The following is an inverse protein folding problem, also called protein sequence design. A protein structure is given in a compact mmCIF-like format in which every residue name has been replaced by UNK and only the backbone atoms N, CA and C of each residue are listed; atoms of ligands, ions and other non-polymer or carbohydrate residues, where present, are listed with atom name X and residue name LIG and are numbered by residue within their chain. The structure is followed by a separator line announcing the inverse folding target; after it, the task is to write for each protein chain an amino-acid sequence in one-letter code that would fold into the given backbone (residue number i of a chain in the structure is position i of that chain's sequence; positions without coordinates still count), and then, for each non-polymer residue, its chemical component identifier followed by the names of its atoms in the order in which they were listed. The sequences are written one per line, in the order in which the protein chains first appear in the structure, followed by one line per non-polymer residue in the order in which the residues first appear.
data_IF_749892785628
#
_entry.id   IF_749892785628
#
_cell.length_a   1.000
_cell.length_b   1.000
_cell.length_c   1.000
_cell.angle_alpha   90.00
_cell.angle_beta   90.00
_cell.angle_gamma   90.00
#
_symmetry.space_group_name_H-M   'P 1'
#
loop_
_entity.id
_entity.type
_entity.pdbx_description
1 polymer ?
#
# COMPACT_ATOMS: atom_id res chain seq x y z
N UNK A 1 5.06 19.66 -26.11
CA UNK A 1 5.67 19.95 -25.72
C UNK A 1 5.54 20.51 -23.74
N UNK A 2 5.34 21.47 -23.71
CA UNK A 2 5.08 21.96 -22.39
C UNK A 2 3.77 21.24 -21.80
N UNK A 3 2.97 21.58 -22.74
CA UNK A 3 1.37 20.97 -22.55
C UNK A 3 1.61 19.60 -21.59
N UNK A 4 2.45 18.61 -22.29
CA UNK A 4 2.51 17.47 -21.50
C UNK A 4 2.71 17.73 -19.80
N UNK A 5 3.30 18.65 -20.21
CA UNK A 5 4.29 19.14 -19.00
C UNK A 5 2.92 19.64 -17.84
N UNK A 6 2.10 20.66 -18.39
CA UNK A 6 1.30 20.74 -17.73
C UNK A 6 0.26 20.13 -17.02
N UNK A 7 0.21 18.84 -17.29
CA UNK A 7 -1.05 17.68 -17.56
C UNK A 7 -0.21 17.21 -16.33
N UNK A 8 1.14 16.40 -16.20
CA UNK A 8 1.63 16.00 -15.46
C UNK A 8 1.64 16.83 -14.07
N UNK A 9 1.89 18.05 -14.26
CA UNK A 9 1.92 19.27 -12.89
C UNK A 9 0.56 19.40 -12.06
N UNK A 10 -0.39 19.62 -12.83
CA UNK A 10 -1.37 19.42 -12.16
C UNK A 10 -1.75 18.15 -11.55
N UNK A 11 -1.88 16.80 -12.12
CA UNK A 11 -1.72 15.47 -11.71
C UNK A 11 -0.95 15.42 -10.49
N UNK A 12 0.13 16.25 -10.66
CA UNK A 12 1.24 16.05 -9.50
C UNK A 12 0.49 16.82 -7.83
N UNK A 13 0.07 17.64 -8.16
CA UNK A 13 -0.99 18.67 -7.05
C UNK A 13 -1.60 17.93 -6.95
N UNK A 14 -2.83 17.10 -7.62
CA UNK A 14 -3.66 16.64 -7.21
C UNK A 14 -3.57 15.23 -6.23
N UNK A 15 -2.59 14.53 -6.83
CA UNK A 15 -1.54 13.32 -5.88
C UNK A 15 -1.28 13.79 -4.74
N UNK A 16 -0.60 14.68 -4.81
CA UNK A 16 0.09 15.27 -3.60
C UNK A 16 -0.92 15.35 -2.23
N UNK A 17 -1.99 16.40 -2.57
CA UNK A 17 -3.43 16.59 -1.74
C UNK A 17 -3.76 14.96 -1.54
N UNK A 18 -4.24 14.16 -2.27
CA UNK A 18 -4.67 12.71 -1.89
C UNK A 18 -3.98 11.81 -0.74
N UNK A 19 -2.29 11.83 -1.31
CA UNK A 19 -1.52 11.40 -0.66
C UNK A 19 -1.54 12.00 0.69
N UNK A 20 -1.44 13.34 0.99
CA UNK A 20 -1.39 14.15 2.29
C UNK A 20 -3.13 13.90 3.33
N UNK A 21 -3.79 13.39 2.59
CA UNK A 21 -5.01 13.10 3.42
C UNK A 21 -4.88 11.88 3.96
N UNK A 22 -4.63 11.02 3.31
CA UNK A 22 -4.57 9.65 3.59
C UNK A 22 -3.32 9.64 4.59
N UNK A 23 -2.37 10.17 4.39
CA UNK A 23 -1.42 10.17 5.87
C UNK A 23 -1.68 10.72 6.67
N UNK A 24 -2.61 11.78 7.02
CA UNK A 24 -3.23 12.61 8.16
C UNK A 24 -4.22 11.61 9.12
N UNK A 25 -4.37 10.18 8.34
CA UNK A 25 -5.58 9.37 8.66
C UNK A 25 -4.97 8.21 9.63
N UNK A 26 -3.65 8.26 9.68
CA UNK A 26 -2.54 7.52 10.52
C UNK A 26 -2.93 6.25 10.49
N UNK A 27 -3.61 5.74 9.49
CA UNK A 27 -3.60 3.76 9.03
C UNK A 27 -2.54 2.82 9.18
N UNK A 28 -2.60 1.86 9.58
CA UNK A 28 -1.54 0.84 9.32
C UNK A 28 -1.50 0.51 8.22
N UNK A 29 -0.24 -0.52 8.18
CA UNK A 29 -0.06 -0.93 6.83
C UNK A 29 -1.44 -2.16 6.11
N UNK A 30 -2.04 -1.84 5.25
CA UNK A 30 -3.03 -3.24 4.86
C UNK A 30 -2.47 -4.77 4.82
N UNK A 31 -1.15 -4.35 4.00
CA UNK A 31 -0.82 -5.42 3.54
C UNK A 31 -0.37 -6.33 4.94
N UNK A 32 0.12 -6.05 6.09
CA UNK A 32 1.09 -6.38 6.94
C UNK A 32 -1.03 -6.84 7.84
N UNK A 33 -1.46 -6.36 7.83
CA UNK A 33 -2.80 -6.53 8.48
C UNK A 33 -3.60 -7.50 7.73
N UNK A 34 -3.19 -7.80 6.56
CA UNK A 34 -3.47 -9.40 5.57
C UNK A 34 -2.64 -10.39 6.12
N UNK A 35 -1.69 -10.34 6.24
CA UNK A 35 -0.64 -11.43 6.80
C UNK A 35 -0.75 -11.68 8.46
N UNK A 36 -1.42 -11.13 8.87
CA UNK A 36 -1.59 -10.87 10.55
C UNK A 36 0.19 -10.39 11.23
N UNK A 37 0.49 -9.29 10.90
CA UNK A 37 2.05 -8.84 11.26
C UNK A 37 1.66 -7.77 11.98
N UNK A 38 2.53 -6.78 12.58
CA UNK A 38 2.34 -5.86 12.83
C UNK A 38 2.17 -4.56 12.17
N UNK A 39 0.98 -3.89 12.13
CA UNK A 39 0.51 -3.16 10.93
C UNK A 39 1.27 -1.63 10.71
N UNK A 40 1.27 -1.46 12.34
CA UNK A 40 1.88 0.10 12.20
C UNK A 40 3.01 0.25 11.83
N UNK A 41 2.98 2.01 11.34
CA UNK A 41 3.22 2.41 10.21
C UNK A 41 3.98 4.02 11.09
N UNK A 42 5.22 4.30 11.15
CA UNK A 42 6.06 5.14 11.62
C UNK A 42 6.07 6.15 10.71
N UNK A 43 5.01 7.05 10.60
CA UNK A 43 4.91 8.39 9.68
C UNK A 43 5.98 9.20 9.79
N UNK A 44 6.76 9.90 10.82
CA UNK A 44 8.04 10.41 10.80
C UNK A 44 9.62 9.90 10.10
N UNK A 45 8.95 8.48 9.73
CA UNK A 45 10.60 8.26 8.71
C UNK A 45 10.68 9.05 7.61
N UNK A 46 11.74 8.50 6.95
CA UNK A 46 12.10 9.46 5.20
C UNK A 46 11.52 8.23 4.46
N UNK A 47 11.03 8.90 3.49
CA UNK A 47 10.52 8.38 2.28
C UNK A 47 11.05 7.42 1.63
N UNK A 48 12.39 7.21 2.05
CA UNK A 48 13.63 6.31 1.50
C UNK A 48 13.75 5.12 2.14
N UNK A 49 13.07 5.14 3.86
CA UNK A 49 13.23 3.72 4.16
C UNK A 49 11.87 3.10 4.24
N UNK A 50 12.07 1.85 3.84
CA UNK A 50 11.75 0.95 3.54
C UNK A 50 10.64 0.51 4.53
N UNK A 51 10.04 1.02 5.51
CA UNK A 51 9.38 1.14 6.50
C UNK A 51 8.47 2.14 6.49
N UNK A 52 8.61 3.39 5.58
CA UNK A 52 8.11 4.26 5.55
C UNK A 52 6.67 4.42 4.95
N UNK A 53 6.27 5.25 5.13
CA UNK A 53 4.26 5.49 4.95
C UNK A 53 4.92 5.35 2.67
N UNK A 54 3.47 4.58 2.35
CA UNK A 54 3.62 4.71 1.10
C UNK A 54 2.08 4.27 1.00
N UNK A 55 1.94 5.14 -0.60
CA UNK A 55 0.01 5.64 -0.42
C UNK A 55 -0.15 4.31 -1.76
N UNK A 56 -0.75 3.29 -1.36
CA UNK A 56 -0.84 2.40 -2.16
C UNK A 56 -2.55 2.76 -3.04
N UNK A 57 -2.24 2.11 -4.72
CA UNK A 57 -3.54 1.79 -5.28
C UNK A 57 -3.94 0.85 -5.29
N UNK A 58 -5.28 0.44 -4.91
CA UNK A 58 -6.07 -0.56 -4.24
C UNK A 58 -6.04 -1.36 -5.82
N UNK A 59 -6.30 -0.83 -6.76
CA UNK A 59 -6.43 -1.53 -8.08
C UNK A 59 -5.66 -0.28 -8.77
N UNK A 60 -4.67 -0.92 -9.37
CA UNK A 60 -3.13 -0.02 -9.81
C UNK A 60 -4.41 0.93 -11.17
N UNK A 61 -3.38 1.92 -11.26
CA UNK A 61 -3.73 3.07 -12.10
C UNK A 61 -3.88 2.18 -13.51
N UNK A 62 -2.47 1.52 -13.94
CA UNK A 62 -2.85 1.05 -15.06
C UNK A 62 -3.50 -0.20 -15.48
N UNK A 63 -4.35 -0.59 -14.53
CA UNK A 63 -5.23 -1.38 -14.45
C UNK A 63 -6.76 -0.63 -14.51
N UNK A 64 -6.91 0.74 -14.45
CA UNK A 64 -7.80 1.47 -14.65
C UNK A 64 -8.49 2.00 -13.04
N UNK A 65 -7.59 1.81 -12.00
CA UNK A 65 -8.15 2.29 -11.27
C UNK A 65 -7.75 3.71 -11.14
N UNK A 66 -8.71 4.58 -10.24
CA UNK A 66 -8.61 5.20 -10.25
C UNK A 66 -7.26 6.54 -9.25
N UNK A 67 -6.74 7.20 -9.51
CA UNK A 67 -5.26 7.89 -9.07
C UNK A 67 -5.20 8.82 -7.97
N UNK A 68 -6.53 9.59 -7.48
CA UNK A 68 -6.81 10.16 -6.44
C UNK A 68 -8.01 9.86 -6.02
N UNK A 69 -8.66 8.76 -5.78
CA UNK A 69 -10.20 8.93 -5.50
C UNK A 69 -9.41 8.14 -4.01
N UNK A 70 -10.16 8.56 -3.32
CA UNK A 70 -9.76 8.25 -1.67
C UNK A 70 -9.83 6.67 -1.40
N UNK A 71 -11.01 6.24 -1.87
CA UNK A 71 -11.54 4.66 -1.67
C UNK A 71 -10.97 3.93 -2.78
N UNK A 72 -9.81 4.61 -3.68
CA UNK A 72 -8.97 3.84 -4.21
C UNK A 72 -6.97 3.59 -3.42
N UNK A 73 -7.60 4.08 -2.46
CA UNK A 73 -6.02 4.24 -1.56
C UNK A 73 -5.95 3.63 -0.01
N UNK A 74 -4.83 2.88 -0.02
CA UNK A 74 -4.52 2.77 1.57
C UNK A 74 -2.94 2.68 1.86
N UNK A 75 -3.16 2.96 3.11
CA UNK A 75 -1.46 3.23 3.64
C UNK A 75 -0.93 1.51 3.51
N UNK A 76 0.69 1.68 3.31
CA UNK A 76 1.09 0.50 3.39
C UNK A 76 2.66 1.06 3.56
N UNK A 77 3.52 -0.14 4.28
CA UNK A 77 4.55 0.22 4.13
C UNK A 77 5.65 0.21 2.76
N UNK A 78 6.21 0.82 2.50
CA UNK A 78 6.80 1.34 1.55
C UNK A 78 8.04 -0.03 0.54
N UNK A 79 8.22 -0.83 1.22
CA UNK A 79 8.49 -2.59 1.22
C UNK A 79 7.37 -3.36 0.95
N UNK A 80 6.72 -3.12 1.24
CA UNK A 80 5.21 -3.92 1.59
C UNK A 80 4.52 -3.53 0.10
N UNK A 81 4.36 -2.46 -0.11
CA UNK A 81 3.85 -1.70 -1.29
C UNK A 81 4.89 -2.02 -2.73
N UNK A 82 6.19 -2.06 -2.56
CA UNK A 82 7.15 -2.32 -3.55
C UNK A 82 6.62 -3.99 -3.61
N UNK A 83 6.74 -4.63 -2.77
CA UNK A 83 6.37 -6.13 -2.77
C UNK A 83 5.44 -6.04 -3.54
N UNK A 84 4.17 -5.94 -3.27
CA UNK A 84 2.83 -6.11 -3.97
C UNK A 84 2.89 -5.69 -5.46
N UNK A 85 3.45 -4.89 -6.05
CA UNK A 85 3.55 -4.43 -7.47
C UNK A 85 1.96 -4.96 -7.83
N UNK A 86 1.54 -5.00 -9.09
CA UNK A 86 0.47 -5.36 -9.59
C UNK A 86 -0.17 -6.52 -9.48
N UNK A 87 0.16 -6.81 -8.23
CA UNK A 87 -0.73 -8.23 -7.68
C UNK A 87 -2.02 -7.57 -7.45
N UNK A 88 -2.72 -8.04 -7.54
CA UNK A 88 -4.35 -7.70 -7.04
C UNK A 88 -4.74 -8.03 -5.75
N UNK A 89 -5.67 -6.79 -5.15
CA UNK A 89 -6.12 -6.85 -3.38
C UNK A 89 -6.26 -8.29 -3.51
N UNK A 90 -6.91 -9.28 -4.19
CA UNK A 90 -7.51 -10.47 -4.10
C UNK A 90 -6.64 -11.48 -3.89
N UNK A 91 -5.28 -11.34 -5.01
CA UNK A 91 -4.00 -11.71 -5.01
C UNK A 91 -3.35 -11.78 -3.78
N UNK A 92 -2.98 -10.56 -3.06
CA UNK A 92 -2.30 -10.38 -1.48
C UNK A 92 -3.19 -11.17 -0.65
N UNK A 93 -4.63 -11.15 -0.78
CA UNK A 93 -5.35 -12.08 0.38
C UNK A 93 -5.20 -13.44 0.49
N UNK A 94 -5.17 -13.82 -0.59
CA UNK A 94 -4.91 -15.32 -1.02
C UNK A 94 -3.49 -15.85 -0.68
N UNK A 95 -2.30 -15.21 -1.13
CA UNK A 95 -0.91 -15.52 -0.35
C UNK A 95 -0.89 -14.74 1.13
N UNK A 96 -1.94 -13.93 1.40
CA UNK A 96 -1.55 -13.83 2.95
C UNK A 96 -2.29 -15.04 3.97
N UNK A 97 -3.62 -15.59 3.39
CA UNK A 97 -4.21 -16.53 4.30
C UNK A 97 -3.51 -17.68 3.85
N UNK A 98 -2.72 -18.19 2.91
CA UNK A 98 -1.73 -19.34 2.94
C UNK A 98 -0.64 -19.32 3.77
N UNK A 99 0.36 -17.88 3.67
CA UNK A 99 1.28 -17.72 4.84
C UNK A 99 0.67 -17.65 5.99
N UNK A 100 -0.32 -17.51 6.83
CA UNK A 100 -1.02 -17.31 7.92
C UNK A 100 -1.22 -19.02 8.18
N UNK A 101 -1.94 -20.25 7.32
CA UNK A 101 -2.22 -21.38 7.46
C UNK A 101 -0.76 -21.95 7.58
N UNK A 102 0.46 -21.53 6.88
CA UNK A 102 1.78 -22.60 7.08
C UNK A 102 2.23 -21.96 8.29
N UNK A 103 1.96 -20.41 8.69
CA UNK A 103 2.16 -20.82 10.28
C UNK A 103 1.90 -21.14 11.08
N UNK A 104 0.03 -21.34 11.35
CA UNK A 104 -0.44 -21.99 12.07
C UNK A 104 -0.10 -23.53 12.20
N UNK A 105 0.01 -24.02 10.94
CA UNK A 105 0.30 -25.92 10.79
C UNK A 105 2.04 -26.02 11.48
N UNK A 106 3.01 -24.76 11.74
CA UNK A 106 4.17 -25.03 12.03
C UNK A 106 3.97 -24.80 13.90
N UNK A 107 3.35 -23.85 14.19
CA UNK A 107 2.73 -23.88 15.47
C UNK A 107 2.36 -25.02 16.24
N UNK A 108 1.52 -25.77 15.42
CA UNK A 108 0.62 -26.85 15.65
C UNK A 108 1.65 -28.03 16.13
N UNK A 109 2.69 -28.03 15.12
CA UNK A 109 3.36 -29.17 15.36
C UNK A 109 4.63 -28.74 16.25
N UNK A 110 4.07 -28.16 17.29
CA UNK A 110 5.05 -28.06 17.91
C UNK A 110 5.46 -29.16 19.52
N UNK A 111 5.34 -30.38 19.05
CA UNK A 111 5.35 -31.63 19.64
C UNK A 111 6.43 -31.91 20.30
#
# INVERSE_FOLDING_TARGET
MARTYNVRTSNGHRWRQAKSRLRAQQRGCWICREFGRADAIDYTLPSSDPASFSADHLVPVSKGGSLYDMENLDAAHRACNEWRRDKSVAEVIAIARRSRAVRQVGTSTDW
#
